data_IF_294844070948
#
_entry.id   IF_294844070948
#
_cell.length_a   1.000
_cell.length_b   1.000
_cell.length_c   1.000
_cell.angle_alpha   90.00
_cell.angle_beta   90.00
_cell.angle_gamma   90.00
#
_symmetry.space_group_name_H-M   'P 1'
#
loop_
_entity.id
_entity.type
_entity.pdbx_description
1 polymer ?
#
# COMPACT_ATOMS: atom_id res chain seq x y z
N UNK A 1 8.39 14.52 -39.61
CA UNK A 1 8.00 13.18 -39.60
C UNK A 1 8.80 12.58 -38.16
N UNK A 2 8.13 12.42 -37.15
CA UNK A 2 9.11 12.61 -35.77
C UNK A 2 9.19 10.89 -35.50
N UNK A 3 10.74 10.99 -35.45
CA UNK A 3 10.81 8.80 -35.44
C UNK A 3 10.86 8.87 -34.23
N UNK A 4 9.45 8.30 -33.22
CA UNK A 4 9.96 7.94 -32.35
C UNK A 4 10.84 6.12 -31.74
N UNK A 5 12.16 6.59 -31.60
CA UNK A 5 12.81 5.81 -31.26
C UNK A 5 12.93 5.05 -29.84
N UNK A 6 11.75 4.01 -30.25
CA UNK A 6 11.47 2.86 -29.07
C UNK A 6 12.79 2.03 -29.05
N UNK A 7 13.23 2.58 -28.01
CA UNK A 7 14.83 1.48 -27.50
C UNK A 7 13.96 0.22 -26.16
N UNK A 8 14.30 -0.67 -27.29
CA UNK A 8 14.10 -2.23 -26.80
C UNK A 8 14.51 -1.80 -24.82
N UNK A 9 13.71 -2.40 -23.74
CA UNK A 9 14.34 -2.40 -22.91
C UNK A 9 15.86 -3.52 -22.48
N UNK A 10 16.60 -3.06 -22.34
CA UNK A 10 18.06 -3.97 -22.24
C UNK A 10 19.08 -4.16 -22.92
N UNK A 11 18.67 -3.44 -24.31
CA UNK A 11 19.52 -4.08 -25.70
C UNK A 11 20.81 -2.76 -25.48
N UNK A 12 21.88 -3.17 -25.01
CA UNK A 12 22.87 -2.56 -25.03
C UNK A 12 24.08 -1.46 -23.62
N UNK A 13 23.33 -1.49 -22.56
CA UNK A 13 24.38 -0.85 -21.43
C UNK A 13 24.93 -1.84 -20.55
N UNK A 14 26.49 -2.22 -20.67
CA UNK A 14 26.85 -2.22 -19.11
C UNK A 14 26.47 -2.72 -18.45
N UNK A 15 26.35 -4.13 -18.00
CA UNK A 15 26.20 -4.23 -16.87
C UNK A 15 26.36 -3.94 -15.31
N UNK A 16 25.77 -2.69 -14.67
CA UNK A 16 25.68 -2.33 -13.48
C UNK A 16 26.42 -3.34 -12.01
N UNK A 17 27.95 -3.17 -12.43
CA UNK A 17 28.89 -3.71 -11.24
C UNK A 17 30.07 -4.05 -11.83
N UNK A 18 30.41 -3.96 -12.93
CA UNK A 18 31.68 -4.08 -13.84
C UNK A 18 32.56 -2.78 -13.43
N UNK A 19 32.22 -1.68 -13.01
CA UNK A 19 32.69 -0.27 -13.47
C UNK A 19 32.16 0.40 -12.10
N UNK A 20 30.75 -0.27 -11.52
CA UNK A 20 29.98 0.63 -10.74
C UNK A 20 30.50 -0.24 -9.10
N UNK A 21 30.79 0.61 -7.97
CA UNK A 21 30.60 -0.06 -6.38
C UNK A 21 29.08 -0.32 -6.20
N UNK A 22 28.60 -1.67 -6.03
CA UNK A 22 26.93 -1.93 -5.71
C UNK A 22 26.92 -1.38 -4.63
N UNK A 23 27.94 -0.80 -3.26
CA UNK A 23 27.16 -0.42 -2.00
C UNK A 23 27.46 0.98 -1.89
N UNK A 24 27.40 2.12 -2.83
CA UNK A 24 26.81 3.45 -2.95
C UNK A 24 25.17 3.47 -3.62
N UNK A 25 24.87 4.87 -3.55
CA UNK A 25 23.16 5.13 -4.14
C UNK A 25 23.48 4.99 -5.23
N UNK A 26 22.92 4.80 -5.86
CA UNK A 26 22.56 4.86 -7.69
C UNK A 26 22.79 6.12 -8.15
N UNK A 27 23.22 7.00 -8.81
CA UNK A 27 23.72 8.09 -9.06
C UNK A 27 24.94 8.75 -8.18
N UNK A 28 25.69 8.07 -7.15
CA UNK A 28 26.67 8.68 -6.71
C UNK A 28 27.79 9.44 -8.06
N UNK A 29 27.58 9.10 -9.09
CA UNK A 29 28.25 9.35 -9.78
C UNK A 29 28.25 10.90 -10.47
N UNK A 30 27.10 11.55 -10.07
CA UNK A 30 26.24 12.07 -11.24
C UNK A 30 27.17 13.57 -10.64
N UNK A 31 27.26 14.77 -11.16
CA UNK A 31 27.97 15.77 -10.76
C UNK A 31 27.06 16.84 -10.32
N UNK A 32 26.37 17.84 -8.99
CA UNK A 32 26.05 19.16 -9.46
C UNK A 32 27.04 20.21 -10.45
N UNK A 33 26.47 20.61 -11.08
CA UNK A 33 26.83 22.46 -11.53
C UNK A 33 26.61 23.14 -11.10
N UNK A 34 25.40 23.14 -9.96
CA UNK A 34 24.91 24.23 -9.14
C UNK A 34 26.01 25.33 -8.18
N UNK A 35 25.29 26.55 -8.06
CA UNK A 35 26.21 27.46 -7.23
C UNK A 35 26.21 26.44 -5.92
N UNK A 36 25.78 25.45 -5.43
CA UNK A 36 25.86 24.97 -4.36
C UNK A 36 26.30 23.17 -4.61
N UNK A 37 27.47 22.67 -4.33
CA UNK A 37 27.51 21.27 -4.13
C UNK A 37 26.73 20.80 -3.91
N UNK A 38 25.74 19.48 -4.37
CA UNK A 38 24.96 18.59 -4.48
C UNK A 38 23.76 19.12 -4.59
N UNK A 39 23.48 19.93 -5.17
CA UNK A 39 22.34 20.52 -5.34
C UNK A 39 22.26 20.82 -7.08
N UNK A 40 20.81 20.53 -7.50
CA UNK A 40 20.53 20.18 -8.99
C UNK A 40 21.22 21.80 -9.70
N UNK A 41 21.33 21.89 -10.71
CA UNK A 41 21.01 20.23 -11.81
C UNK A 41 22.51 19.62 -11.68
N UNK A 42 21.91 18.31 -11.75
CA UNK A 42 22.84 17.24 -11.54
C UNK A 42 23.24 16.42 -13.26
N UNK A 43 24.30 16.40 -13.25
CA UNK A 43 24.74 16.35 -14.80
C UNK A 43 25.27 14.43 -14.68
N UNK A 44 24.58 13.92 -15.87
CA UNK A 44 25.21 12.23 -15.96
C UNK A 44 26.38 12.28 -16.62
N UNK A 45 26.89 11.51 -16.82
CA UNK A 45 28.14 11.14 -17.63
C UNK A 45 27.48 11.26 -19.15
N UNK A 46 26.43 11.42 -19.49
CA UNK A 46 26.28 11.60 -20.70
C UNK A 46 26.37 13.40 -21.18
N UNK A 47 26.38 13.86 -19.93
CA UNK A 47 26.45 15.32 -19.85
C UNK A 47 24.84 16.11 -19.99
N UNK A 48 24.11 15.14 -19.65
CA UNK A 48 22.72 15.23 -19.18
C UNK A 48 22.00 15.98 -17.93
N UNK A 49 21.45 16.97 -17.86
CA UNK A 49 21.09 17.83 -16.88
C UNK A 49 19.65 17.70 -16.16
N UNK A 50 19.74 16.87 -15.01
CA UNK A 50 18.36 16.38 -14.59
C UNK A 50 18.09 17.40 -12.80
N UNK A 51 17.24 17.52 -12.74
CA UNK A 51 16.62 18.27 -11.74
C UNK A 51 16.51 17.55 -10.18
N UNK A 52 16.76 15.84 -10.09
CA UNK A 52 16.87 14.99 -9.69
C UNK A 52 17.50 13.88 -9.88
N UNK A 53 17.82 12.78 -9.47
CA UNK A 53 18.40 12.02 -9.04
C UNK A 53 17.47 10.47 -9.81
N UNK A 54 16.32 10.83 -8.56
CA UNK A 54 15.31 10.25 -8.72
C UNK A 54 14.72 10.54 -10.41
N UNK A 55 14.68 12.01 -10.38
CA UNK A 55 14.07 12.27 -12.33
C UNK A 55 15.13 11.11 -13.31
N UNK A 56 16.06 11.48 -13.07
CA UNK A 56 17.30 10.38 -13.71
C UNK A 56 16.82 8.93 -14.10
N UNK A 57 16.74 8.56 -12.91
CA UNK A 57 16.47 7.11 -12.45
C UNK A 57 15.45 7.09 -13.54
N UNK A 58 14.18 7.68 -13.26
CA UNK A 58 13.23 7.55 -14.02
C UNK A 58 12.71 7.27 -15.17
N UNK A 59 13.63 8.72 -16.00
CA UNK A 59 13.48 9.05 -17.75
C UNK A 59 14.47 8.16 -17.87
N UNK A 60 15.95 8.55 -17.75
CA UNK A 60 16.56 7.81 -18.67
C UNK A 60 16.98 6.02 -18.14
N UNK A 61 17.10 6.02 -17.29
CA UNK A 61 17.77 4.40 -16.56
C UNK A 61 16.47 3.18 -17.02
N UNK A 62 15.04 3.86 -16.25
CA UNK A 62 13.66 3.03 -16.63
C UNK A 62 13.10 3.17 -17.87
N UNK A 63 13.62 4.46 -18.62
CA UNK A 63 13.19 4.93 -19.95
C UNK A 63 11.43 4.82 -19.54
N UNK A 64 11.14 5.42 -18.59
CA UNK A 64 9.81 5.65 -18.51
C UNK A 64 9.75 7.74 -19.14
N UNK A 65 8.07 7.66 -19.16
CA UNK A 65 7.68 9.10 -19.70
C UNK A 65 8.03 9.96 -18.44
N UNK A 66 8.18 11.41 -18.95
CA UNK A 66 7.92 11.92 -17.67
C UNK A 66 6.15 12.34 -17.27
N UNK A 67 6.04 12.47 -15.86
CA UNK A 67 4.60 12.06 -15.43
C UNK A 67 4.50 13.58 -14.01
N UNK A 68 3.92 13.77 -13.52
CA UNK A 68 3.86 14.72 -12.29
C UNK A 68 4.79 13.51 -11.42
N UNK A 69 5.46 15.05 -10.77
CA UNK A 69 6.42 14.16 -9.96
C UNK A 69 5.71 13.47 -8.37
N UNK A 70 4.95 14.06 -8.06
CA UNK A 70 4.31 12.99 -6.88
C UNK A 70 3.74 11.53 -7.36
N UNK A 71 3.35 11.32 -8.19
CA UNK A 71 3.04 9.92 -8.94
C UNK A 71 4.56 9.45 -8.81
N UNK A 72 5.42 9.74 -9.81
CA UNK A 72 6.83 9.43 -9.59
C UNK A 72 6.99 8.75 -8.24
N UNK A 73 7.22 9.97 -7.58
CA UNK A 73 7.59 9.52 -6.01
C UNK A 73 6.90 8.31 -5.86
N UNK A 74 5.23 8.54 -5.58
CA UNK A 74 4.59 7.83 -5.37
C UNK A 74 4.77 6.05 -5.74
N UNK A 75 5.09 6.06 -7.08
CA UNK A 75 5.44 4.66 -7.66
C UNK A 75 7.17 4.02 -7.14
N UNK A 76 8.06 5.40 -7.12
CA UNK A 76 9.14 4.79 -6.71
C UNK A 76 9.53 4.35 -4.34
N UNK A 77 8.18 4.89 -3.90
CA UNK A 77 8.35 4.25 -2.80
C UNK A 77 8.27 2.86 -2.79
N UNK A 78 6.97 2.82 -3.73
CA UNK A 78 6.32 1.26 -3.83
C UNK A 78 7.77 0.50 -4.24
N UNK A 79 8.00 1.18 -5.05
CA UNK A 79 9.43 0.01 -5.65
C UNK A 79 10.69 0.05 -4.83
N UNK A 80 10.91 0.89 -3.93
CA UNK A 80 12.00 0.88 -2.61
C UNK A 80 10.97 -0.10 -2.12
N UNK A 81 9.93 -0.24 -1.31
CA UNK A 81 9.20 -1.08 -0.45
C UNK A 81 9.41 -2.68 -0.95
N UNK A 82 9.20 -2.50 -2.34
CA UNK A 82 9.03 -3.97 -2.94
C UNK A 82 10.65 -4.37 -2.92
N UNK A 83 11.49 -3.82 -2.79
CA UNK A 83 12.90 -4.28 -3.30
C UNK A 83 13.09 -4.82 -2.08
N UNK A 84 13.04 -3.79 -0.79
CA UNK A 84 13.52 -4.16 0.77
C UNK A 84 13.09 -5.37 0.80
N UNK A 85 11.75 -5.51 0.63
CA UNK A 85 10.82 -6.84 0.99
C UNK A 85 11.80 -8.07 0.27
N UNK A 86 11.85 -7.91 -1.38
CA UNK A 86 12.72 -9.04 -1.92
C UNK A 86 14.17 -9.19 -1.44
N UNK A 87 14.73 -8.11 -0.79
CA UNK A 87 16.32 -8.49 -0.40
C UNK A 87 16.32 -8.88 1.10
N UNK A 88 14.75 -8.39 1.94
CA UNK A 88 15.13 -9.87 2.74
C UNK A 88 16.07 -9.79 4.14
N UNK A 89 16.83 -8.68 3.91
CA UNK A 89 17.49 -8.10 5.28
C UNK A 89 17.05 -7.55 5.73
N UNK A 90 15.70 -6.73 5.89
CA UNK A 90 15.50 -6.28 6.07
C UNK A 90 14.01 -6.11 7.00
N UNK A 91 13.77 -7.45 6.54
CA UNK A 91 11.84 -8.00 6.71
C UNK A 91 11.99 -9.05 7.35
N UNK A 92 11.37 -9.71 8.15
CA UNK A 92 11.52 -10.86 8.38
C UNK A 92 11.24 -12.19 7.01
N UNK A 93 11.66 -13.58 7.07
CA UNK A 93 11.10 -14.53 5.97
C UNK A 93 9.84 -14.74 6.43
N UNK A 94 8.75 -14.69 6.77
CA UNK A 94 7.81 -15.25 6.98
C UNK A 94 6.43 -14.33 6.89
N UNK A 95 6.83 -12.56 6.35
CA UNK A 95 5.92 -11.90 6.04
C UNK A 95 6.37 -11.94 4.20
N UNK A 96 7.31 -12.35 3.69
CA UNK A 96 7.06 -11.84 2.14
C UNK A 96 6.98 -12.35 0.83
N UNK A 97 5.26 -12.81 0.99
CA UNK A 97 5.11 -12.93 -0.34
C UNK A 97 3.05 -12.90 -0.17
N UNK A 98 2.56 -12.81 0.95
CA UNK A 98 1.49 -12.60 0.67
C UNK A 98 0.95 -11.19 0.92
N UNK A 99 1.41 -10.14 1.52
CA UNK A 99 0.49 -9.08 1.46
C UNK A 99 0.76 -7.81 1.25
N UNK A 100 1.78 -7.89 -0.52
CA UNK A 100 2.26 -6.76 -1.16
C UNK A 100 0.74 -6.55 -2.18
N UNK A 101 0.42 -7.03 -2.65
CA UNK A 101 -1.08 -7.40 -3.43
C UNK A 101 -1.93 -7.23 -3.01
N UNK A 102 -1.89 -7.83 -2.05
CA UNK A 102 -3.47 -8.11 -1.05
C UNK A 102 -3.58 -9.58 -1.52
N UNK A 103 -2.66 -10.53 -2.03
CA UNK A 103 -2.81 -11.77 -2.56
C UNK A 103 -3.20 -11.83 -3.94
N UNK A 104 -3.09 -10.88 -4.74
CA UNK A 104 -3.17 -10.90 -5.91
C UNK A 104 -2.02 -11.21 -6.63
N UNK A 105 -1.37 -12.53 -7.45
CA UNK A 105 -0.97 -13.20 -7.78
C UNK A 105 -0.17 -12.44 -9.27
N UNK A 106 -1.65 -11.72 -10.16
CA UNK A 106 -1.36 -11.47 -11.21
C UNK A 106 -0.48 -10.09 -10.97
N UNK A 107 -0.99 -9.24 -10.47
CA UNK A 107 0.01 -7.90 -10.61
C UNK A 107 0.92 -8.36 -9.75
N UNK A 108 1.37 -9.09 -8.81
CA UNK A 108 2.78 -9.32 -8.23
C UNK A 108 3.85 -9.66 -9.34
N UNK A 109 3.00 -11.13 -10.03
CA UNK A 109 3.77 -11.20 -11.07
C UNK A 109 4.22 -9.98 -12.48
N UNK A 110 3.17 -9.42 -12.35
CA UNK A 110 3.46 -8.37 -13.01
C UNK A 110 4.21 -7.32 -13.10
N UNK A 111 4.45 -7.22 -11.76
CA UNK A 111 5.47 -5.95 -11.08
C UNK A 111 6.74 -6.47 -11.22
N UNK A 112 6.77 -7.74 -10.91
CA UNK A 112 7.92 -8.59 -10.87
C UNK A 112 8.70 -8.83 -12.40
N UNK A 113 7.93 -8.96 -13.42
CA UNK A 113 8.44 -8.86 -14.88
C UNK A 113 8.73 -8.24 -15.30
N UNK A 114 8.41 -6.59 -14.51
CA UNK A 114 8.73 -5.36 -14.89
C UNK A 114 10.22 -4.97 -14.14
N UNK A 115 10.37 -5.58 -12.71
CA UNK A 115 11.26 -5.54 -12.55
C UNK A 115 13.24 -6.07 -13.02
N UNK A 116 12.45 -7.57 -13.43
CA UNK A 116 13.54 -8.17 -13.83
C UNK A 116 13.53 -8.17 -15.35
N UNK A 117 12.47 -7.29 -16.12
CA UNK A 117 12.88 -6.25 -17.14
C UNK A 117 13.81 -5.73 -16.97
N UNK A 118 13.43 -4.65 -16.09
CA UNK A 118 14.43 -3.48 -15.85
C UNK A 118 16.01 -3.78 -15.37
N UNK A 119 16.35 -5.38 -15.21
CA UNK A 119 17.40 -5.54 -14.64
C UNK A 119 18.11 -5.17 -13.27
N UNK A 120 16.29 -5.00 -12.18
CA UNK A 120 16.58 -5.05 -10.72
C UNK A 120 16.56 -5.75 -9.74
N UNK A 121 16.32 -6.95 -10.03
CA UNK A 121 16.12 -8.46 -9.42
C UNK A 121 16.40 -9.40 -9.88
N UNK A 122 16.95 -10.58 -9.81
CA UNK A 122 17.24 -11.47 -10.28
C UNK A 122 16.57 -12.67 -10.33
N UNK A 123 15.93 -13.94 -11.21
CA UNK A 123 15.00 -14.59 -12.29
C UNK A 123 14.89 -15.26 -11.24
N UNK A 124 15.84 -16.12 -10.73
CA UNK A 124 16.45 -17.06 -10.24
C UNK A 124 15.74 -17.36 -8.64
N UNK A 125 15.65 -16.35 -7.63
CA UNK A 125 15.14 -15.91 -6.57
C UNK A 125 14.69 -14.79 -6.11
N UNK A 126 14.85 -14.15 -7.02
CA UNK A 126 14.11 -12.94 -6.90
C UNK A 126 14.55 -11.44 -6.35
N UNK A 127 16.08 -11.83 -5.79
CA UNK A 127 16.08 -10.77 -5.01
C UNK A 127 16.68 -9.99 -5.92
N UNK A 128 17.22 -8.50 -5.04
CA UNK A 128 18.20 -7.04 -6.05
C UNK A 128 19.36 -7.87 -6.23
N UNK A 129 19.19 -7.52 -7.71
CA UNK A 129 20.89 -7.75 -8.41
C UNK A 129 21.73 -6.11 -7.77
N UNK A 130 22.77 -6.62 -7.98
CA UNK A 130 23.81 -5.01 -7.44
C UNK A 130 23.04 -3.56 -7.69
N UNK A 131 22.77 -3.79 -9.12
CA UNK A 131 22.23 -2.26 -9.29
C UNK A 131 20.34 -2.32 -8.50
N UNK A 132 19.94 -3.24 -8.20
CA UNK A 132 18.56 -3.01 -7.64
C UNK A 132 18.75 -2.90 -6.39
N UNK A 133 19.99 -3.01 -5.87
CA UNK A 133 20.39 -2.62 -4.31
C UNK A 133 20.66 -1.30 -4.12
N UNK A 134 21.74 -0.61 -5.16
CA UNK A 134 21.66 0.41 -5.25
C UNK A 134 20.93 1.49 -5.20
N UNK A 135 19.94 0.82 -6.46
CA UNK A 135 18.77 1.70 -6.59
C UNK A 135 17.71 1.93 -4.93
N UNK A 136 17.53 0.66 -4.60
CA UNK A 136 17.08 0.81 -3.39
C UNK A 136 17.95 1.55 -2.04
N UNK A 137 19.19 1.54 -1.96
CA UNK A 137 19.45 2.55 -1.47
C UNK A 137 19.46 3.81 -1.76
N UNK A 138 19.47 4.46 -3.30
CA UNK A 138 19.43 5.98 -3.99
C UNK A 138 17.58 6.11 -3.11
N UNK A 139 16.75 5.21 -3.61
CA UNK A 139 15.56 5.79 -2.74
C UNK A 139 15.31 5.51 -1.38
N UNK A 140 15.84 5.18 -0.82
CA UNK A 140 15.76 5.25 0.68
C UNK A 140 16.62 7.03 1.09
N UNK A 141 17.77 7.20 0.20
CA UNK A 141 18.31 8.02 0.77
C UNK A 141 17.64 9.19 0.15
N UNK A 142 16.89 9.41 -1.17
CA UNK A 142 16.43 10.48 -1.44
C UNK A 142 14.80 10.31 -1.07
N UNK A 143 14.04 9.83 -0.01
CA UNK A 143 12.96 9.97 0.34
C UNK A 143 12.14 11.38 0.47
N UNK A 144 11.06 11.61 0.17
CA UNK A 144 10.37 12.94 0.38
C UNK A 144 10.52 12.92 2.35
N UNK A 145 10.22 14.36 2.91
CA UNK A 145 10.42 14.92 4.25
C UNK A 145 9.36 13.98 4.80
N UNK A 146 7.98 13.82 3.95
CA UNK A 146 6.74 12.98 4.57
C UNK A 146 6.76 11.45 4.37
N UNK A 147 7.37 10.98 3.37
CA UNK A 147 7.56 9.41 3.51
C UNK A 147 8.77 8.94 4.39
N UNK A 148 9.80 9.69 4.75
CA UNK A 148 10.62 9.39 5.43
C UNK A 148 10.37 8.97 6.51
N UNK A 149 8.93 9.16 7.26
CA UNK A 149 8.38 9.16 8.76
C UNK A 149 8.37 7.86 8.60
N UNK A 150 8.08 7.17 7.84
CA UNK A 150 6.90 5.68 8.03
C UNK A 150 8.25 4.60 7.16
N UNK A 151 8.35 3.73 8.16
CA UNK A 151 9.63 2.30 7.40
C UNK A 151 9.23 1.96 6.29
N UNK A 152 10.56 1.77 5.41
CA UNK A 152 10.47 1.33 4.22
C UNK A 152 10.14 0.15 4.27
N UNK A 153 9.14 -0.75 3.25
CA UNK A 153 9.29 -2.08 3.14
C UNK A 153 7.30 -2.28 3.25
N UNK A 154 6.58 -3.22 4.51
CA UNK A 154 5.48 -3.52 4.24
C UNK A 154 4.83 -2.55 5.27
N UNK A 155 5.09 -1.49 6.13
CA UNK A 155 4.61 -0.34 7.02
C UNK A 155 4.03 0.39 5.84
N UNK A 156 5.15 0.75 5.43
CA UNK A 156 4.86 1.46 3.69
C UNK A 156 3.66 1.43 2.97
N UNK A 157 3.63 0.11 2.43
CA UNK A 157 2.79 -0.40 1.67
C UNK A 157 1.18 -0.43 2.57
N UNK A 158 1.45 -0.76 3.45
CA UNK A 158 0.30 -0.65 4.64
C UNK A 158 -0.42 0.65 4.77
N UNK A 159 0.62 1.34 5.37
CA UNK A 159 0.18 2.51 5.01
C UNK A 159 -0.42 3.22 3.82
N UNK A 160 0.31 3.28 2.86
CA UNK A 160 -0.47 4.24 1.82
C UNK A 160 -1.05 3.10 0.69
N UNK A 161 -1.93 2.42 1.23
CA UNK A 161 -3.44 1.54 0.73
C UNK A 161 -4.35 2.57 0.09
N UNK A 162 -4.33 3.47 0.54
CA UNK A 162 -5.53 4.45 0.20
C UNK A 162 -5.16 5.72 -0.87
N UNK A 163 -5.98 6.54 -0.89
CA UNK A 163 -6.06 7.31 -2.28
C UNK A 163 -5.84 8.41 -1.47
N UNK A 164 -6.04 8.63 -0.46
CA UNK A 164 -5.66 9.93 0.59
C UNK A 164 -4.46 10.34 0.70
N UNK A 165 -3.99 11.85 0.87
CA UNK A 165 -2.74 12.31 1.23
C UNK A 165 -2.10 11.62 2.89
N UNK A 166 -1.11 12.26 3.09
CA UNK A 166 -0.61 11.82 3.89
C UNK A 166 -1.28 12.14 5.77
N UNK A 167 -1.45 13.27 5.04
CA UNK A 167 -2.10 14.36 6.59
C UNK A 167 -3.89 13.86 6.57
N UNK A 168 -4.29 13.88 5.77
CA UNK A 168 -5.72 13.16 5.25
C UNK A 168 -5.80 11.80 6.06
N UNK A 169 -5.14 10.59 5.90
CA UNK A 169 -4.31 9.31 6.17
C UNK A 169 -4.26 9.02 7.75
N UNK A 170 -3.32 10.31 8.24
CA UNK A 170 -3.08 10.19 9.53
C UNK A 170 -4.03 10.89 10.50
N UNK A 171 -5.40 11.95 9.81
CA UNK A 171 -6.59 11.94 10.91
C UNK A 171 -7.75 10.98 10.55
N UNK A 172 -7.27 10.09 9.37
CA UNK A 172 -8.39 8.98 9.39
C UNK A 172 -8.02 7.72 10.13
N UNK A 173 -6.33 7.58 10.12
CA UNK A 173 -6.35 6.64 10.85
C UNK A 173 -6.26 7.08 13.11
N UNK A 174 -6.25 8.33 13.42
CA UNK A 174 -6.51 8.38 14.67
C UNK A 174 -7.68 8.31 14.63
N UNK A 175 -8.86 8.62 13.85
CA UNK A 175 -10.41 8.43 13.95
C UNK A 175 -10.27 7.04 14.31
N UNK A 176 -10.01 6.15 13.42
CA UNK A 176 -10.10 4.57 13.27
C UNK A 176 -9.81 4.26 14.71
N UNK A 177 -8.73 4.53 14.95
CA UNK A 177 -8.05 4.64 16.29
C UNK A 177 -8.87 4.90 17.72
N UNK A 178 -9.35 6.05 17.74
CA UNK A 178 -10.32 6.73 18.58
C UNK A 178 -11.49 5.67 18.24
N UNK A 179 -12.59 5.38 17.36
CA UNK A 179 -13.64 4.13 17.46
C UNK A 179 -13.26 3.12 17.95
N UNK A 180 -11.68 2.26 17.95
CA UNK A 180 -11.79 1.24 18.28
C UNK A 180 -11.57 1.54 19.71
N UNK A 181 -10.72 2.21 20.68
CA UNK A 181 -10.73 2.38 21.98
C UNK A 181 -11.97 2.53 22.55
N UNK A 182 -13.37 3.11 21.47
CA UNK A 182 -14.96 3.09 22.41
C UNK A 182 -15.17 1.86 21.76
N UNK A 183 -15.29 1.18 20.61
CA UNK A 183 -15.36 -0.20 20.47
C UNK A 183 -15.34 -1.27 21.66
N UNK A 184 -14.24 -0.87 21.93
CA UNK A 184 -13.28 -2.30 23.14
C UNK A 184 -14.21 -2.05 24.22
N UNK A 185 -15.17 -1.03 24.49
CA UNK A 185 -15.84 -1.05 26.45
C UNK A 185 -17.07 -1.31 26.07
N UNK A 186 -17.95 -1.62 24.52
CA UNK A 186 -18.99 -1.79 23.97
C UNK A 186 -19.58 -3.08 24.60
N UNK A 187 -20.33 -3.21 25.48
CA UNK A 187 -21.47 -4.66 25.38
C UNK A 187 -21.37 -5.18 24.63
N UNK A 188 -22.03 -4.95 22.97
CA UNK A 188 -21.70 -5.23 21.36
C UNK A 188 -21.04 -4.62 20.60
N UNK A 189 -19.88 -5.42 19.98
CA UNK A 189 -19.10 -4.55 19.41
C UNK A 189 -18.71 -5.44 18.20
N UNK A 190 -18.12 -4.93 16.60
CA UNK A 190 -17.96 -6.00 15.75
C UNK A 190 -16.10 -5.66 16.10
N UNK A 191 -15.77 -7.01 16.17
CA UNK A 191 -14.28 -6.95 15.53
C UNK A 191 -13.34 -7.55 14.54
N UNK A 192 -12.22 -7.21 14.35
CA UNK A 192 -11.65 -8.40 13.35
C UNK A 192 -10.87 -9.44 13.48
N UNK A 193 -10.80 -10.18 13.45
CA UNK A 193 -9.80 -11.69 13.52
C UNK A 193 -9.35 -12.07 12.17
N UNK A 194 -8.65 -13.83 12.71
CA UNK A 194 -8.80 -14.62 11.02
C UNK A 194 -9.16 -15.84 11.96
N UNK A 195 -9.78 -16.86 10.91
CA UNK A 195 -10.06 -18.31 10.86
C UNK A 195 -8.86 -19.25 10.70
N UNK A 196 -8.33 -19.85 10.50
CA UNK A 196 -7.66 -20.91 9.75
C UNK A 196 -7.55 -20.04 8.56
N UNK A 197 -6.81 -18.96 8.82
CA UNK A 197 -6.13 -17.82 7.89
C UNK A 197 -6.89 -17.41 7.30
N UNK A 198 -8.50 -17.12 7.02
CA UNK A 198 -9.32 -16.48 6.32
C UNK A 198 -9.32 -15.05 7.27
N UNK A 199 -9.58 -13.94 6.87
CA UNK A 199 -9.77 -12.86 7.43
C UNK A 199 -11.11 -12.91 7.89
N UNK A 200 -11.35 -12.50 8.94
CA UNK A 200 -13.36 -12.31 9.45
C UNK A 200 -13.16 -11.01 10.54
N UNK A 201 -14.57 -10.47 10.24
CA UNK A 201 -15.21 -9.93 10.72
C UNK A 201 -16.25 -10.48 12.25
N UNK A 202 -16.29 -10.32 12.99
CA UNK A 202 -16.88 -10.73 14.16
C UNK A 202 -18.25 -9.59 14.89
N UNK A 203 -18.96 -10.12 14.96
CA UNK A 203 -19.88 -9.69 16.24
C UNK A 203 -19.93 -9.94 17.09
N UNK A 204 -19.29 -9.22 18.72
CA UNK A 204 -19.15 -10.13 19.69
C UNK A 204 -19.80 -9.10 20.67
N UNK A 205 -20.88 -10.30 21.70
CA UNK A 205 -21.84 -9.82 22.41
C UNK A 205 -21.80 -10.08 24.21
N UNK A 206 -21.43 -9.34 24.96
CA UNK A 206 -21.82 -10.11 26.44
C UNK A 206 -23.03 -10.65 26.85
N UNK A 207 -22.81 -11.55 27.04
CA UNK A 207 -23.93 -12.32 27.74
C UNK A 207 -23.68 -12.73 28.84
N UNK A 208 -25.01 -12.20 29.97
CA UNK A 208 -24.73 -12.49 31.18
C UNK A 208 -25.90 -13.64 31.53
N UNK A 209 -24.81 -14.53 31.65
CA UNK A 209 -25.39 -15.91 31.99
C UNK A 209 -25.79 -15.89 33.40
N UNK A 210 -26.62 -16.80 33.99
CA UNK A 210 -27.20 -16.65 35.22
C UNK A 210 -25.80 -16.69 36.60
N UNK A 211 -24.48 -17.37 36.15
CA UNK A 211 -23.33 -17.23 36.83
C UNK A 211 -21.93 -16.07 36.70
N UNK A 212 -22.00 -15.58 35.43
CA UNK A 212 -20.87 -15.12 35.26
C UNK A 212 -20.75 -14.58 33.56
N UNK A 213 -20.98 -13.19 33.26
CA UNK A 213 -20.77 -12.42 32.25
C UNK A 213 -20.05 -13.09 30.81
N UNK A 214 -20.01 -13.01 30.02
CA UNK A 214 -19.10 -14.14 29.08
C UNK A 214 -19.51 -13.17 27.65
N UNK A 215 -18.22 -13.09 27.05
CA UNK A 215 -18.47 -12.53 25.60
C UNK A 215 -18.40 -13.77 24.52
N UNK A 216 -19.86 -13.17 24.03
CA UNK A 216 -19.81 -14.28 23.12
C UNK A 216 -20.00 -13.63 21.38
N UNK A 217 -19.40 -15.01 20.44
CA UNK A 217 -19.48 -14.39 18.94
C UNK A 217 -21.00 -14.54 18.78
N UNK A 218 -21.60 -13.45 18.55
CA UNK A 218 -22.92 -13.42 17.86
C UNK A 218 -23.23 -13.50 16.30
N UNK A 219 -22.51 -13.52 15.71
CA UNK A 219 -22.08 -13.51 14.05
C UNK A 219 -20.91 -12.93 13.38
N UNK A 220 -20.79 -13.62 12.68
CA UNK A 220 -19.39 -13.84 11.49
C UNK A 220 -19.08 -13.77 10.43
N UNK A 221 -18.85 -12.85 9.66
CA UNK A 221 -18.24 -13.23 8.23
C UNK A 221 -17.00 -13.61 7.64
N UNK A 222 -16.64 -14.15 7.08
CA UNK A 222 -14.84 -14.15 6.36
C UNK A 222 -15.02 -14.42 5.03
N UNK A 223 -13.46 -13.81 4.69
CA UNK A 223 -13.32 -13.60 3.57
C UNK A 223 -12.30 -14.56 3.48
N UNK A 224 -11.83 -14.90 2.27
CA UNK A 224 -11.00 -15.44 1.51
C UNK A 224 -9.62 -15.17 1.64
N UNK A 225 -8.10 -15.59 1.66
CA UNK A 225 -7.33 -15.09 2.83
C UNK A 225 -6.65 -14.10 1.71
N UNK A 226 -7.16 -14.51 0.30
CA UNK A 226 -6.90 -13.36 -0.97
C UNK A 226 -7.34 -11.65 -0.53
N UNK A 227 -8.49 -11.90 0.13
CA UNK A 227 -9.69 -10.37 -0.11
C UNK A 227 -10.06 -10.04 1.14
N UNK A 228 -8.65 -9.93 2.19
CA UNK A 228 -7.96 -8.70 3.23
C UNK A 228 -9.27 -7.66 3.49
N UNK A 229 -8.65 -7.03 2.49
CA UNK A 229 -8.93 -5.49 1.73
C UNK A 229 -10.08 -5.47 1.60
N UNK A 230 -11.21 -6.48 1.59
CA UNK A 230 -12.34 -6.14 0.90
C UNK A 230 -13.23 -6.24 2.54
N UNK A 231 -12.70 -7.10 3.48
CA UNK A 231 -12.54 -7.14 4.76
C UNK A 231 -12.36 -6.03 5.91
N UNK A 232 -11.47 -5.23 5.53
CA UNK A 232 -10.78 -4.01 5.74
C UNK A 232 -12.03 -3.14 5.90
N UNK A 233 -12.30 -2.83 4.30
CA UNK A 233 -13.76 -1.98 3.95
C UNK A 233 -14.73 -2.01 4.53
N UNK A 234 -15.27 -3.32 4.82
CA UNK A 234 -16.14 -3.49 5.45
C UNK A 234 -16.04 -3.20 6.93
N UNK A 235 -15.40 -2.97 7.47
CA UNK A 235 -15.01 -3.01 8.75
C UNK A 235 -15.04 -1.76 9.17
N UNK A 236 -14.15 -0.35 8.29
CA UNK A 236 -14.52 0.50 8.11
C UNK A 236 -15.50 1.14 8.16
N UNK A 237 -16.53 0.67 6.84
CA UNK A 237 -17.68 1.25 7.09
C UNK A 237 -18.87 1.04 8.38
N UNK A 238 -19.03 -0.59 8.85
CA UNK A 238 -19.30 -1.17 9.86
C UNK A 238 -18.82 0.39 11.38
N UNK A 239 -17.59 0.66 11.66
CA UNK A 239 -16.79 1.85 12.58
C UNK A 239 -17.78 2.69 12.38
N UNK A 240 -17.79 3.53 11.00
CA UNK A 240 -18.27 4.79 10.92
C UNK A 240 -19.96 4.79 11.48
N UNK A 241 -20.90 3.76 11.45
CA UNK A 241 -21.99 3.37 11.97
C UNK A 241 -21.81 2.94 13.21
N UNK A 242 -21.03 3.39 14.57
CA UNK A 242 -20.62 2.81 15.88
C UNK A 242 -21.74 2.60 16.22
N UNK A 243 -22.50 3.58 16.53
CA UNK A 243 -24.14 3.95 17.53
C UNK A 243 -25.01 3.34 17.04
N UNK A 244 -24.66 2.53 15.93
CA UNK A 244 -25.94 1.21 15.41
C UNK A 244 -25.81 0.27 15.93
N UNK A 245 -24.82 -0.01 16.52
CA UNK A 245 -23.75 -1.85 16.90
C UNK A 245 -25.13 -2.48 17.86
N UNK A 246 -25.48 -2.02 18.71
CA UNK A 246 -26.38 -2.41 20.02
C UNK A 246 -27.65 -2.99 19.14
N UNK A 247 -27.83 -1.99 18.57
CA UNK A 247 -29.44 -2.53 17.31
C UNK A 247 -29.54 -3.24 17.04
N UNK A 248 -28.31 -3.54 16.01
CA UNK A 248 -27.87 -4.68 15.54
C UNK A 248 -27.81 -6.00 15.78
N UNK A 249 -27.09 -5.56 17.14
CA UNK A 249 -27.11 -7.12 17.66
C UNK A 249 -28.37 -7.50 18.42
N UNK A 250 -29.22 -6.44 18.71
CA UNK A 250 -30.60 -6.76 19.03
C UNK A 250 -31.10 -7.94 17.70
N UNK A 251 -31.20 -7.52 16.89
CA UNK A 251 -31.64 -7.88 15.31
C UNK A 251 -30.82 -9.28 14.89
N UNK A 252 -29.77 -9.53 15.29
CA UNK A 252 -29.58 -11.13 15.89
C UNK A 252 -29.75 -11.85 16.82
N UNK A 253 -30.10 -11.23 17.53
CA UNK A 253 -30.65 -11.87 18.97
C UNK A 253 -32.10 -12.35 18.94
N UNK A 254 -33.32 -11.04 18.06
CA UNK A 254 -34.61 -11.33 17.82
C UNK A 254 -34.61 -12.34 16.36
N UNK A 255 -33.90 -12.05 15.35
CA UNK A 255 -34.05 -11.65 13.82
C UNK A 255 -33.08 -12.88 13.58
N UNK A 256 -31.81 -13.29 14.20
CA UNK A 256 -30.81 -14.13 13.78
C UNK A 256 -29.87 -14.00 12.84
N UNK A 257 -28.64 -14.56 12.89
CA UNK A 257 -27.66 -14.01 11.75
C UNK A 257 -27.78 -13.84 10.15
N UNK A 258 -28.92 -14.78 9.86
CA UNK A 258 -29.08 -13.84 8.52
C UNK A 258 -29.70 -12.42 8.17
N UNK A 259 -30.89 -12.31 9.54
CA UNK A 259 -31.13 -11.05 9.04
C UNK A 259 -30.51 -9.48 9.38
N UNK A 260 -29.17 -9.85 10.18
CA UNK A 260 -27.97 -8.89 10.07
C UNK A 260 -27.18 -9.06 8.80
N UNK A 261 -27.06 -10.01 8.19
CA UNK A 261 -26.35 -10.15 6.96
C UNK A 261 -26.82 -9.29 5.54
N UNK A 262 -28.66 -10.04 5.61
CA UNK A 262 -29.23 -9.08 4.94
C UNK A 262 -29.35 -7.70 4.87
N UNK A 263 -29.58 -7.50 6.33
CA UNK A 263 -29.61 -6.08 6.72
C UNK A 263 -28.41 -4.99 6.07
N UNK A 264 -27.29 -6.02 5.98
CA UNK A 264 -25.72 -4.94 5.74
C UNK A 264 -25.99 -4.93 4.16
N UNK A 265 -26.43 -6.09 3.61
CA UNK A 265 -26.65 -5.49 2.23
C UNK A 265 -27.21 -4.93 1.31
N UNK A 266 -28.52 -4.82 2.12
CA UNK A 266 -29.62 -3.62 1.94
C UNK A 266 -29.16 -2.49 2.06
N UNK A 267 -28.40 -1.80 3.18
CA UNK A 267 -27.14 -0.71 3.22
C UNK A 267 -26.66 -0.14 2.70
N UNK A 268 -25.82 -1.67 1.97
CA UNK A 268 -24.61 -1.13 1.03
C UNK A 268 -24.98 -0.55 -0.20
N UNK A 269 -26.49 -1.00 -0.82
CA UNK A 269 -27.09 -0.74 -1.49
C UNK A 269 -27.59 0.26 -1.40
N UNK A 270 -28.66 0.72 -0.48
CA UNK A 270 -28.94 2.36 -0.06
C UNK A 270 -27.36 3.71 -0.23
N UNK A 271 -26.48 3.10 0.67
CA UNK A 271 -25.51 3.88 0.32
C UNK A 271 -24.68 4.40 -0.97
N UNK A 272 -24.60 3.07 -1.74
CA UNK A 272 -24.14 3.69 -3.09
C UNK A 272 -24.85 4.66 -4.26
N UNK A 273 -26.29 5.15 -3.85
CA UNK A 273 -26.94 6.03 -4.29
C UNK A 273 -26.99 7.74 -4.12
N UNK A 274 -26.86 7.07 -2.30
CA UNK A 274 -26.49 8.91 -2.56
C UNK A 274 -24.99 9.16 -2.58
N UNK A 275 -24.09 8.38 -2.78
CA UNK A 275 -22.79 9.09 -3.45
C UNK A 275 -23.02 9.82 -4.53
N UNK A 276 -23.31 9.27 -5.37
CA UNK A 276 -24.26 9.65 -7.36
C UNK A 276 -24.78 11.25 -7.05
N UNK A 277 -25.45 11.17 -6.19
CA UNK A 277 -26.80 12.37 -6.17
C UNK A 277 -26.63 13.70 -5.77
N UNK A 278 -25.34 13.71 -5.03
CA UNK A 278 -24.76 15.01 -4.50
C UNK A 278 -23.69 15.64 -5.59
N UNK A 279 -23.67 14.97 -7.09
CA UNK A 279 -22.86 15.42 -8.30
C UNK A 279 -23.72 16.52 -9.26
N UNK A 280 -25.07 16.40 -9.17
CA UNK A 280 -25.78 16.38 -10.18
C UNK A 280 -27.08 17.23 -9.95
N UNK A 281 -27.32 18.11 -8.92
CA UNK A 281 -28.15 19.01 -9.00
C UNK A 281 -27.91 20.63 -8.33
N UNK A 282 -26.60 20.81 -8.70
CA UNK A 282 -26.70 22.39 -8.81
C UNK A 282 -26.30 23.15 -10.19
N UNK A 283 -27.87 23.44 -10.77
CA UNK A 283 -28.01 23.35 -12.66
C UNK A 283 -29.54 23.29 -12.88
N UNK A 284 -30.34 23.94 -12.11
CA UNK A 284 -31.81 25.01 -12.76
C UNK A 284 -32.16 26.04 -11.86
#
# INVERSE_FOLDING_TARGET
MMVSSFHPFGAGKERYGDDRHPDLPWGYWMVSSGSVPGEPPLIDEDGREWGSVREAFWIDRLGLPSIHSGWMNGIMEFMASYLAIADGRFVAPEERVRDIFLGDGHLDQFFRAYLLAAGLVNDTDGRPTPEGRSVLLMLIATRTREDATEGVGLDWIIANRTVGGHSERMAAAEQVERRERLAARMAHRFATDTIGNDPVVKLIGLRITREIPVRSTLWTMSWPDGDRFARDRFYLWLLERIDRWDEWSEMVSRDGARALTEHFMKLAFCDRFVAEGFAGFDGL
#
